data_IF_004501634817
#
_entry.id   IF_004501634817
#
_cell.length_a   1.000
_cell.length_b   1.000
_cell.length_c   1.000
_cell.angle_alpha   90.00
_cell.angle_beta   90.00
_cell.angle_gamma   90.00
#
_symmetry.space_group_name_H-M   'P 1'
#
loop_
_entity.id
_entity.type
_entity.pdbx_description
1 polymer ?
#
# COMPACT_ATOMS: atom_id res chain seq x y z
N UNK A 1 12.96 -0.85 9.26
CA UNK A 1 12.92 0.14 8.46
C UNK A 1 13.50 -0.67 6.94
N UNK A 2 12.47 -0.29 5.62
CA UNK A 2 12.58 -1.20 4.70
C UNK A 2 13.83 -1.00 3.82
N UNK A 3 14.65 -1.82 2.83
CA UNK A 3 16.23 -1.91 2.55
C UNK A 3 15.49 -2.22 0.92
N UNK A 4 15.97 -0.86 0.31
CA UNK A 4 15.79 -1.07 -1.10
C UNK A 4 16.32 -2.26 -1.33
N UNK A 5 15.08 -3.36 -2.81
CA UNK A 5 15.95 -4.33 -3.29
C UNK A 5 16.69 -4.35 -4.45
N UNK A 6 16.69 -3.08 -4.90
CA UNK A 6 17.64 -2.99 -6.31
C UNK A 6 17.83 -1.84 -6.46
N UNK A 7 19.29 -1.39 -6.53
CA UNK A 7 19.82 0.23 -7.10
C UNK A 7 19.52 0.36 -8.58
N UNK A 8 18.83 -0.58 -9.45
CA UNK A 8 18.50 -0.54 -10.94
C UNK A 8 16.67 0.26 -10.55
N UNK A 9 16.50 1.46 -11.15
CA UNK A 9 15.34 2.15 -10.87
C UNK A 9 14.09 1.61 -12.08
N UNK A 10 13.04 1.11 -11.63
CA UNK A 10 11.93 0.96 -12.28
C UNK A 10 10.65 1.71 -12.89
N UNK A 11 10.42 1.63 -13.59
CA UNK A 11 8.90 2.11 -13.62
C UNK A 11 7.49 1.83 -12.85
N UNK A 12 7.00 2.56 -12.82
CA UNK A 12 5.45 1.93 -11.74
C UNK A 12 5.48 0.73 -12.65
N UNK A 13 4.78 0.49 -13.84
CA UNK A 13 4.19 -0.64 -14.87
C UNK A 13 5.15 -1.69 -14.58
N UNK A 14 6.11 -1.23 -14.71
CA UNK A 14 6.96 -2.08 -13.99
C UNK A 14 7.35 -3.26 -12.97
N UNK A 15 7.10 -2.25 -11.72
CA UNK A 15 6.49 -2.50 -10.60
C UNK A 15 5.38 -3.19 -10.06
N UNK A 16 4.54 -2.85 -10.65
CA UNK A 16 3.29 -3.77 -10.63
C UNK A 16 3.31 -5.32 -11.42
N UNK A 17 3.63 -4.83 -12.38
CA UNK A 17 4.45 -6.33 -12.68
C UNK A 17 4.74 -7.54 -11.59
N UNK A 18 5.73 -7.07 -11.63
CA UNK A 18 6.88 -7.90 -10.63
C UNK A 18 5.89 -8.24 -8.96
N UNK A 19 4.96 -6.71 -8.63
CA UNK A 19 3.95 -6.86 -7.71
C UNK A 19 3.49 -8.20 -7.56
N UNK A 20 2.91 -8.06 -8.94
CA UNK A 20 1.68 -9.17 -8.77
C UNK A 20 2.01 -10.54 -9.02
N UNK A 21 3.22 -10.66 -9.42
CA UNK A 21 4.17 -11.91 -9.37
C UNK A 21 4.82 -12.66 -7.81
N UNK A 22 5.01 -12.03 -7.31
CA UNK A 22 5.49 -11.66 -5.97
C UNK A 22 4.48 -12.48 -5.01
N UNK A 23 4.94 -13.56 -4.15
CA UNK A 23 4.15 -13.37 -2.94
C UNK A 23 4.43 -12.82 -1.73
N UNK A 24 5.17 -12.08 -1.44
CA UNK A 24 5.89 -11.06 -0.63
C UNK A 24 5.30 -9.50 -1.44
N UNK A 25 4.84 -8.92 -0.51
CA UNK A 25 4.48 -7.77 -0.73
C UNK A 25 5.88 -6.59 -1.01
N UNK A 26 5.84 -5.25 -1.56
CA UNK A 26 6.86 -4.71 -1.40
C UNK A 26 6.37 -3.42 -1.68
N UNK A 27 6.95 -2.17 -1.45
CA UNK A 27 6.06 -0.66 -1.56
C UNK A 27 7.16 -0.30 -2.52
N UNK A 28 6.72 0.95 -3.24
CA UNK A 28 7.49 1.54 -4.83
C UNK A 28 7.57 2.92 -4.27
N UNK A 29 8.91 3.01 -4.62
CA UNK A 29 8.91 4.84 -4.29
C UNK A 29 9.82 5.69 -5.19
N UNK A 30 9.63 6.41 -6.56
CA UNK A 30 10.16 7.21 -7.41
C UNK A 30 10.90 5.96 -8.02
N UNK A 31 10.63 4.74 -8.30
CA UNK A 31 11.70 3.77 -8.98
C UNK A 31 12.07 2.77 -8.57
N UNK A 32 12.21 2.93 -6.62
CA UNK A 32 12.89 2.12 -6.20
C UNK A 32 11.85 1.17 -5.31
N UNK A 33 12.19 0.16 -5.35
CA UNK A 33 11.35 -1.03 -4.94
C UNK A 33 11.65 -1.71 -3.28
N UNK A 34 10.81 -1.66 -1.80
CA UNK A 34 11.73 -1.67 -0.96
C UNK A 34 10.77 -3.07 -0.67
N UNK A 35 10.91 -3.99 -0.21
CA UNK A 35 10.10 -5.14 0.62
C UNK A 35 9.79 -4.75 1.61
N UNK A 36 8.98 -4.94 2.20
CA UNK A 36 8.23 -4.60 3.34
C UNK A 36 8.57 -5.67 4.67
N UNK A 37 9.27 -4.75 5.98
CA UNK A 37 9.19 -5.34 7.32
C UNK A 37 8.22 -6.56 7.62
N UNK A 38 7.82 -7.55 8.18
CA UNK A 38 7.12 -7.73 8.93
C UNK A 38 6.61 -7.22 9.74
N UNK A 39 5.72 -7.56 10.61
CA UNK A 39 5.27 -7.16 12.12
C UNK A 39 5.09 -7.43 13.14
N UNK A 40 5.25 -6.96 14.36
CA UNK A 40 4.84 -7.95 15.82
C UNK A 40 3.67 -8.12 15.84
N UNK A 41 3.19 -8.75 16.86
CA UNK A 41 2.15 -9.89 16.94
C UNK A 41 1.30 -8.02 18.02
N UNK A 42 2.21 -7.36 18.71
CA UNK A 42 1.36 -6.29 19.35
C UNK A 42 0.59 -5.62 17.97
N UNK A 43 1.90 -5.14 17.14
CA UNK A 43 1.18 -4.27 15.85
C UNK A 43 -0.40 -4.83 15.35
N UNK A 44 -0.24 -6.15 15.43
CA UNK A 44 -0.96 -6.74 14.29
C UNK A 44 -2.17 -7.00 15.39
N UNK A 45 -2.29 -7.13 16.62
CA UNK A 45 -3.67 -7.54 17.71
C UNK A 45 -3.94 -5.37 17.57
N UNK A 46 -3.40 -4.65 17.76
CA UNK A 46 -3.58 -3.04 17.58
C UNK A 46 -3.98 -3.03 15.98
N UNK A 47 -3.56 -3.51 14.79
CA UNK A 47 -4.77 -2.83 13.74
C UNK A 47 -5.84 -3.87 13.35
N UNK A 48 -6.22 -5.36 14.41
CA UNK A 48 -7.25 -5.86 14.15
C UNK A 48 -8.43 -5.41 15.04
N UNK A 49 -8.03 -4.95 15.98
CA UNK A 49 -8.75 -3.88 17.13
C UNK A 49 -9.02 -2.85 16.73
N UNK A 50 -8.27 -2.02 15.96
CA UNK A 50 -8.68 -0.90 14.61
C UNK A 50 -9.52 -0.99 13.34
N UNK A 51 -9.13 -2.09 13.46
CA UNK A 51 -10.27 -2.54 11.90
C UNK A 51 -11.99 -2.66 12.23
N UNK A 52 -12.15 -3.06 13.97
CA UNK A 52 -13.10 -3.92 14.14
C UNK A 52 -13.53 -2.70 14.77
N UNK A 53 -13.07 -1.44 15.52
CA UNK A 53 -13.70 -0.19 16.15
C UNK A 53 -13.85 0.69 14.88
N UNK A 54 -13.63 0.67 13.80
CA UNK A 54 -13.81 0.91 12.95
C UNK A 54 -15.06 0.95 11.80
N UNK A 55 -15.01 -0.14 11.48
CA UNK A 55 -16.05 -0.95 11.01
C UNK A 55 -17.30 -0.69 11.92
N UNK A 56 -17.53 -1.13 12.88
CA UNK A 56 -18.43 -1.13 13.62
C UNK A 56 -19.20 0.56 13.82
N UNK A 57 -18.12 1.65 13.95
CA UNK A 57 -18.81 3.08 13.84
C UNK A 57 -19.10 3.54 12.37
N UNK A 58 -18.23 2.98 11.23
CA UNK A 58 -18.93 3.34 10.32
C UNK A 58 -19.23 2.36 9.25
N UNK A 59 -20.67 1.29 10.09
CA UNK A 59 -21.28 0.46 9.38
C UNK A 59 -22.09 1.21 8.69
N UNK A 60 -22.75 2.15 8.71
CA UNK A 60 -24.13 2.59 7.72
C UNK A 60 -23.63 4.53 7.75
N UNK A 61 -22.20 4.40 7.49
CA UNK A 61 -21.51 5.68 6.61
C UNK A 61 -21.32 4.68 5.18
N UNK A 62 -21.02 6.18 4.20
CA UNK A 62 -20.43 5.55 2.96
C UNK A 62 -18.89 5.21 2.59
N UNK A 63 -18.44 4.45 3.95
CA UNK A 63 -17.13 4.43 4.00
C UNK A 63 -16.73 3.22 4.11
N UNK A 64 -15.83 2.90 3.89
CA UNK A 64 -15.34 1.01 3.59
C UNK A 64 -14.03 1.27 4.55
N UNK A 65 -14.15 0.27 5.62
CA UNK A 65 -12.47 -0.11 6.18
C UNK A 65 -11.68 -1.33 5.18
N UNK A 66 -10.46 -1.16 5.52
CA UNK A 66 -9.64 -2.17 4.27
C UNK A 66 -8.07 -2.36 5.67
N UNK A 67 -7.96 -3.21 5.43
CA UNK A 67 -6.67 -3.90 6.40
C UNK A 67 -5.13 -3.88 4.98
N UNK A 68 -4.50 -3.71 5.48
CA UNK A 68 -2.97 -3.97 5.32
C UNK A 68 -2.83 -4.67 3.84
N UNK A 69 -3.60 -5.15 3.33
CA UNK A 69 -3.75 -5.84 1.53
C UNK A 69 -4.64 -4.90 0.78
N UNK A 70 -4.55 -4.18 1.17
CA UNK A 70 -5.12 -2.80 -0.37
C UNK A 70 -3.71 -1.91 -0.27
N UNK A 71 -3.40 -2.24 -1.44
CA UNK A 71 -2.21 -1.17 -2.48
C UNK A 71 -2.67 0.06 -2.63
N UNK A 72 -2.04 0.98 -1.94
CA UNK A 72 -2.33 2.63 -2.38
C UNK A 72 -1.35 3.37 -3.17
N UNK A 73 -1.95 4.16 -4.26
CA UNK A 73 -0.97 5.04 -4.86
C UNK A 73 -1.31 6.38 -4.47
N UNK A 74 0.15 7.02 -4.40
CA UNK A 74 0.14 8.14 -3.76
C UNK A 74 1.33 9.04 -4.49
N UNK A 75 0.84 10.48 -4.81
CA UNK A 75 2.13 11.22 -5.04
C UNK A 75 1.91 11.21 -6.70
N UNK A 76 2.59 12.16 -7.67
CA UNK A 76 2.90 12.03 -8.46
C UNK A 76 2.14 11.08 -9.30
N UNK A 77 1.33 11.34 -10.30
CA UNK A 77 0.78 10.21 -11.40
C UNK A 77 2.24 9.79 -12.03
N UNK A 78 2.47 8.41 -12.67
CA UNK A 78 3.30 8.27 -13.11
C UNK A 78 3.01 8.75 -14.61
N UNK A 79 3.55 9.58 -15.50
CA UNK A 79 3.55 9.79 -17.47
C UNK A 79 4.81 9.43 -17.94
N UNK A 80 4.71 9.55 -19.35
CA UNK A 80 5.10 9.15 -20.34
C UNK A 80 6.70 9.46 -20.04
N UNK A 81 6.53 11.42 -19.57
CA UNK A 81 7.89 12.00 -19.08
C UNK A 81 8.79 11.86 -17.57
N UNK A 82 7.62 11.08 -17.34
CA UNK A 82 8.38 10.43 -15.51
C UNK A 82 7.63 9.03 -15.02
N UNK A 83 7.81 8.32 -16.10
CA UNK A 83 7.36 7.10 -15.74
C UNK A 83 7.83 6.39 -14.23
N UNK A 84 8.82 6.94 -13.85
CA UNK A 84 9.83 6.35 -12.26
C UNK A 84 8.90 6.93 -11.24
N UNK A 85 7.47 7.87 -11.12
CA UNK A 85 7.46 8.90 -10.13
C UNK A 85 6.20 8.23 -9.53
N UNK A 86 5.86 8.81 -8.12
CA UNK A 86 4.83 8.16 -7.50
C UNK A 86 5.40 7.18 -6.25
N UNK A 87 4.14 6.71 -5.59
CA UNK A 87 4.65 5.85 -4.45
C UNK A 87 3.27 4.97 -4.26
N UNK A 88 3.79 3.75 -3.97
CA UNK A 88 2.80 2.60 -3.80
C UNK A 88 3.51 1.70 -2.58
N UNK A 89 1.93 2.05 -1.87
CA UNK A 89 2.18 1.46 -0.36
C UNK A 89 0.90 0.70 0.06
N UNK A 90 1.03 0.02 0.97
CA UNK A 90 -0.04 -0.72 1.95
C UNK A 90 -0.38 -0.20 3.30
N UNK A 91 -0.99 0.53 3.58
CA UNK A 91 -1.13 0.88 4.50
C UNK A 91 -1.89 0.16 5.30
N UNK A 92 -1.61 0.05 6.72
CA UNK A 92 -2.15 -1.15 8.05
C UNK A 92 -3.67 -1.23 7.76
N UNK A 93 -3.87 0.87 8.28
CA UNK A 93 -5.55 0.42 7.99
C UNK A 93 -6.07 1.13 6.94
N UNK A 94 -6.91 1.19 6.41
CA UNK A 94 -7.26 2.25 5.27
C UNK A 94 -8.72 2.68 4.91
N UNK A 95 -8.97 3.67 5.68
CA UNK A 95 -10.59 4.21 5.44
C UNK A 95 -11.09 4.94 3.89
N UNK A 96 -12.12 4.57 3.20
CA UNK A 96 -12.41 5.03 1.85
C UNK A 96 -13.76 5.37 2.04
N UNK A 97 -14.14 6.50 1.89
CA UNK A 97 -15.39 7.01 1.58
C UNK A 97 -15.75 7.38 0.67
N UNK A 98 -17.17 7.36 0.15
CA UNK A 98 -17.66 7.53 -1.11
C UNK A 98 -17.48 6.69 -2.16
N UNK A 99 -17.03 6.98 -3.45
CA UNK A 99 -17.16 6.40 -4.76
C UNK A 99 -15.74 5.50 -5.10
N UNK A 100 -15.55 4.20 -4.76
CA UNK A 100 -13.99 3.85 -4.42
C UNK A 100 -13.45 3.07 -6.12
N UNK A 101 -12.50 3.60 -6.13
CA UNK A 101 -11.84 3.25 -7.63
C UNK A 101 -10.45 2.57 -7.61
#
# INVERSE_FOLDING_TARGET
MALAESEILHTAAEYLVLERASEERHEYLDGRIYAMAGESEEHGIICVNLVRVASARLRRSPCQVFAKDMKVRSGPVPQAGHPTKGLFSYPDVLIVCGDRQ
#
